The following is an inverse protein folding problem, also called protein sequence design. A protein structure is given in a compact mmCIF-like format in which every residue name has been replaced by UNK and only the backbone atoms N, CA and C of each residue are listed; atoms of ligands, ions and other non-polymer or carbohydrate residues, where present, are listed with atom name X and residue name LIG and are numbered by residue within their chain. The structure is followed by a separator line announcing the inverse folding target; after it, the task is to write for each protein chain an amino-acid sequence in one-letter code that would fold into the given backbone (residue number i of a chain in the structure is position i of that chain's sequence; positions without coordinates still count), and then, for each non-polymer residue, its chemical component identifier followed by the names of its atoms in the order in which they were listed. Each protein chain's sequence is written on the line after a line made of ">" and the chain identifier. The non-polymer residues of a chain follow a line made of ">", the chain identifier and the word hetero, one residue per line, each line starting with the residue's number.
data_IF_849901688350
#
_entry.id   IF_849901688350
#
_cell.length_a   1.000
_cell.length_b   1.000
_cell.length_c   1.000
_cell.angle_alpha   90.00
_cell.angle_beta   90.00
_cell.angle_gamma   90.00
#
_symmetry.space_group_name_H-M   'P 1'
#
loop_
_entity.id
_entity.type
_entity.pdbx_description
1 polymer ?
#
# COMPACT_ATOMS: atom_id res chain seq x y z
N UNK A 1 2.91 -1.93 16.53
CA UNK A 1 3.29 -2.67 15.36
C UNK A 1 2.87 -3.78 14.95
N UNK A 2 2.59 -3.95 14.10
CA UNK A 2 2.33 -5.54 13.47
C UNK A 2 4.06 -6.75 13.57
N UNK A 3 3.72 -8.05 13.42
CA UNK A 3 4.42 -9.11 13.28
C UNK A 3 5.95 -8.67 12.59
N UNK A 4 5.87 -7.62 11.51
CA UNK A 4 7.20 -7.29 10.69
C UNK A 4 7.66 -6.83 11.33
N UNK A 5 7.42 -5.43 12.16
CA UNK A 5 7.86 -4.97 12.87
C UNK A 5 9.00 -5.52 13.48
N UNK A 6 8.56 -6.69 14.84
CA UNK A 6 9.10 -7.56 15.60
C UNK A 6 10.49 -8.24 15.40
N UNK A 7 10.11 -9.17 14.13
CA UNK A 7 11.52 -9.79 13.46
C UNK A 7 11.91 -8.64 12.24
N UNK A 8 12.18 -7.41 12.16
CA UNK A 8 12.88 -7.06 11.67
C UNK A 8 13.13 -6.56 10.29
N UNK A 9 11.54 -6.58 9.69
CA UNK A 9 11.57 -6.03 8.51
C UNK A 9 11.64 -4.43 8.11
N UNK A 10 12.36 -3.78 7.28
CA UNK A 10 13.03 -2.73 7.49
C UNK A 10 11.96 -1.59 7.13
N UNK A 11 10.74 -2.29 6.28
CA UNK A 11 9.76 -0.98 6.11
C UNK A 11 8.63 -1.35 6.81
N UNK A 12 8.61 -1.66 8.04
CA UNK A 12 7.69 -2.16 8.93
C UNK A 12 6.98 -0.48 9.06
N UNK A 13 5.99 -0.84 9.86
CA UNK A 13 5.28 0.32 9.90
C UNK A 13 4.37 0.16 11.11
N UNK A 14 4.03 1.48 11.91
CA UNK A 14 3.16 1.82 13.02
C UNK A 14 1.95 2.00 12.36
N UNK A 15 1.13 1.37 13.19
CA UNK A 15 -0.78 1.28 12.24
C UNK A 15 -1.18 1.95 13.53
N UNK A 16 -2.33 3.14 13.07
CA UNK A 16 -3.19 3.23 14.07
C UNK A 16 -4.50 2.90 13.77
N UNK A 17 -5.82 2.79 14.24
CA UNK A 17 -6.94 2.92 13.78
C UNK A 17 -7.18 1.45 13.06
N UNK A 18 -6.47 1.15 12.79
CA UNK A 18 -5.88 -0.83 12.28
C UNK A 18 -6.03 -0.15 10.59
N UNK A 19 -5.62 0.63 10.10
CA UNK A 19 -5.77 1.29 8.92
C UNK A 19 -4.88 2.17 8.46
N UNK A 20 -4.66 3.10 9.31
CA UNK A 20 -3.26 4.55 9.37
C UNK A 20 -2.44 4.28 9.99
N UNK A 21 -1.11 4.46 9.47
CA UNK A 21 0.07 4.34 9.04
C UNK A 21 0.81 5.05 9.54
N UNK A 22 2.06 5.37 10.37
CA UNK A 22 3.59 5.97 9.94
C UNK A 22 4.04 4.68 9.60
N UNK A 23 3.61 5.11 7.58
CA UNK A 23 4.45 3.85 7.00
C UNK A 23 5.64 4.14 6.40
N UNK A 24 5.90 4.46 5.59
CA UNK A 24 7.65 4.76 5.11
C UNK A 24 8.65 5.04 6.03
N UNK A 25 9.46 4.84 6.02
CA UNK A 25 10.73 5.55 6.56
C UNK A 25 11.41 3.98 7.61
N UNK A 26 10.46 3.22 7.90
CA UNK A 26 10.64 2.05 8.81
C UNK A 26 10.82 2.02 10.39
N UNK A 27 9.53 3.24 10.37
CA UNK A 27 9.63 3.54 12.23
C UNK A 27 9.09 2.45 12.41
N UNK A 28 8.26 1.61 12.07
CA UNK A 28 7.65 0.12 12.88
C UNK A 28 9.01 -0.77 13.42
N UNK A 29 9.97 -1.14 12.25
CA UNK A 29 11.04 -2.25 12.38
C UNK A 29 11.69 -0.88 13.91
N UNK A 30 11.88 0.37 13.94
CA UNK A 30 12.96 1.10 14.79
C UNK A 30 12.19 0.67 16.71
N UNK A 31 10.60 0.54 16.31
CA UNK A 31 10.08 0.72 17.34
C UNK A 31 9.92 -1.12 18.06
N UNK A 32 10.01 -2.08 17.07
CA UNK A 32 10.51 -3.24 17.36
C UNK A 32 12.17 -3.77 18.22
N UNK A 33 12.93 -3.05 17.60
CA UNK A 33 13.96 -2.95 17.72
C UNK A 33 14.43 -2.44 19.27
N UNK A 34 13.54 -1.87 20.12
CA UNK A 34 13.30 -1.77 21.04
C UNK A 34 12.81 -2.10 21.89
N UNK A 35 11.71 -3.29 21.61
CA UNK A 35 10.87 -4.49 22.21
C UNK A 35 9.61 -3.76 22.54
N UNK A 36 9.44 -2.66 22.12
CA UNK A 36 8.01 -1.46 22.23
C UNK A 36 7.44 -2.04 21.03
N UNK A 37 6.10 -2.72 21.80
CA UNK A 37 5.14 -3.23 21.19
C UNK A 37 4.17 -2.11 20.19
N UNK A 38 3.46 -1.17 21.31
CA UNK A 38 2.37 -0.58 21.82
C UNK A 38 2.38 0.80 22.43
N UNK A 39 1.60 1.73 22.00
CA UNK A 39 1.22 2.48 23.12
C UNK A 39 -0.15 3.07 23.14
N UNK A 40 -0.76 2.98 23.90
CA UNK A 40 -1.90 3.81 24.13
C UNK A 40 -2.28 4.70 25.26
N UNK A 41 -3.13 5.47 24.94
CA UNK A 41 -3.47 6.93 25.32
C UNK A 41 -4.67 6.35 25.18
N UNK A 42 -4.94 7.37 27.24
CA UNK A 42 -6.42 7.72 27.32
C UNK A 42 -6.45 9.10 27.80
N UNK A 43 -6.85 9.93 26.97
CA UNK A 43 -7.11 11.24 27.72
C UNK A 43 -8.36 11.34 28.43
N UNK A 44 -9.02 11.99 29.19
CA UNK A 44 -9.54 12.51 29.89
C UNK A 44 -10.45 14.23 30.24
N UNK A 45 -9.61 14.82 29.23
CA UNK A 45 -9.74 16.25 28.74
C UNK A 45 -10.33 16.71 27.55
N UNK A 46 -10.97 17.90 27.64
CA UNK A 46 -11.13 18.56 25.89
C UNK A 46 -9.92 19.23 25.39
N UNK A 47 -9.66 19.12 23.83
CA UNK A 47 -9.02 20.18 23.11
C UNK A 47 -9.38 21.85 23.95
N UNK A 48 -8.84 23.05 24.41
CA UNK A 48 -9.11 23.87 24.62
C UNK A 48 -9.07 24.73 22.93
N UNK A 49 -9.89 25.53 22.53
CA UNK A 49 -9.94 26.38 21.23
C UNK A 49 -9.67 27.54 21.67
N UNK A 50 -8.91 28.56 21.53
CA UNK A 50 -8.49 29.82 21.65
C UNK A 50 -10.30 30.33 21.48
N UNK A 51 -10.31 30.44 20.18
CA UNK A 51 -11.95 31.50 20.02
C UNK A 51 -12.25 30.54 19.33
N UNK A 52 -13.88 29.50 20.44
CA UNK A 52 -14.65 28.87 19.67
C UNK A 52 -15.53 29.43 18.67
N UNK A 53 -15.78 30.62 18.55
CA UNK A 53 -16.93 30.58 17.53
C UNK A 53 -16.10 31.14 16.06
N UNK A 54 -14.81 31.64 16.18
CA UNK A 54 -14.08 31.57 14.53
C UNK A 54 -13.80 30.43 14.53
N UNK A 55 -13.48 28.94 15.28
CA UNK A 55 -13.30 27.99 14.96
C UNK A 55 -14.45 27.18 14.31
N UNK A 56 -15.64 27.49 15.15
CA UNK A 56 -16.91 27.00 14.61
C UNK A 56 -16.96 27.22 12.97
N UNK A 57 -16.98 28.96 12.57
CA UNK A 57 -17.19 29.50 11.49
C UNK A 57 -16.24 28.93 10.51
N UNK A 58 -15.24 28.96 10.74
CA UNK A 58 -14.09 28.14 9.79
C UNK A 58 -14.14 26.73 9.69
N UNK A 59 -14.68 26.21 10.77
CA UNK A 59 -14.82 25.08 10.30
C UNK A 59 -16.23 24.90 9.25
N UNK A 60 -17.40 25.43 9.58
CA UNK A 60 -18.62 25.05 8.78
C UNK A 60 -18.34 25.53 7.15
N UNK A 61 -17.30 26.79 7.25
CA UNK A 61 -16.70 27.41 5.52
C UNK A 61 -16.25 26.19 4.75
N UNK A 62 -15.00 25.80 5.92
CA UNK A 62 -13.98 24.15 5.12
C UNK A 62 -14.80 22.88 4.97
N UNK A 63 -16.17 22.87 5.44
CA UNK A 63 -16.58 22.01 5.24
C UNK A 63 -17.96 21.90 3.75
N UNK A 64 -18.41 23.51 3.54
CA UNK A 64 -18.66 23.78 2.71
C UNK A 64 -18.23 23.51 0.90
N UNK A 65 -16.89 24.11 1.44
CA UNK A 65 -16.00 24.19 0.22
C UNK A 65 -14.89 22.86 0.04
N UNK A 66 -15.11 22.00 1.10
CA UNK A 66 -14.52 20.20 0.32
C UNK A 66 -16.00 19.67 -0.17
N UNK A 67 -17.37 19.66 0.27
CA UNK A 67 -18.07 19.49 0.05
C UNK A 67 -18.87 19.61 -1.63
N UNK A 68 -18.18 20.99 -1.95
CA UNK A 68 -18.67 21.39 -3.23
C UNK A 68 -17.82 21.32 -4.16
N UNK A 69 -16.48 21.32 -3.49
CA UNK A 69 -15.18 20.80 -4.67
C UNK A 69 -15.50 18.89 -5.41
N UNK A 70 -15.34 18.95 -6.85
CA UNK A 70 -15.68 17.76 -7.26
C UNK A 70 -14.62 16.49 -6.93
N UNK A 71 -13.40 17.13 -6.34
CA UNK A 71 -12.29 16.14 -6.32
C UNK A 71 -12.95 15.89 -4.76
N UNK A 72 -12.92 16.47 -4.00
CA UNK A 72 -12.69 15.99 -2.82
C UNK A 72 -14.65 15.66 -2.35
N UNK A 73 -15.16 16.25 -2.70
CA UNK A 73 -16.94 15.56 -2.70
C UNK A 73 -17.34 15.14 -3.04
N UNK A 74 -16.60 14.48 -4.65
CA UNK A 74 -17.47 13.30 -5.09
C UNK A 74 -16.25 12.59 -5.38
N UNK A 75 -15.37 12.80 -5.94
CA UNK A 75 -14.20 11.59 -6.85
C UNK A 75 -13.54 10.99 -5.18
N UNK A 76 -12.92 11.62 -4.21
CA UNK A 76 -12.45 10.88 -3.35
C UNK A 76 -13.21 10.57 -2.61
N UNK A 77 -14.68 10.58 -2.39
CA UNK A 77 -15.84 9.51 -1.62
C UNK A 77 -16.33 8.44 -2.22
N UNK A 78 -15.97 9.02 -3.85
CA UNK A 78 -16.44 7.73 -5.04
C UNK A 78 -15.29 6.45 -4.48
N UNK A 79 -14.27 7.02 -5.30
CA UNK A 79 -13.53 6.18 -5.56
C UNK A 79 -11.84 6.57 -5.01
N UNK A 80 -12.18 7.12 -3.50
CA UNK A 80 -10.85 7.41 -2.75
C UNK A 80 -9.74 7.83 -4.02
N UNK A 81 -8.11 7.42 -2.98
CA UNK A 81 -7.32 7.92 -3.97
C UNK A 81 -6.88 6.98 -5.23
N UNK A 82 -7.79 5.57 -5.91
CA UNK A 82 -7.29 4.60 -6.69
C UNK A 82 -8.04 5.51 -7.83
N UNK A 83 -8.65 6.57 -7.54
CA UNK A 83 -9.08 7.96 -8.62
C UNK A 83 -7.97 8.19 -9.73
N UNK A 84 -6.83 7.60 -8.98
CA UNK A 84 -5.42 8.83 -9.51
C UNK A 84 -4.83 7.09 -10.67
N UNK A 85 -5.30 6.47 -10.91
CA UNK A 85 -4.84 5.06 -11.34
C UNK A 85 -4.46 5.58 -13.11
N UNK A 86 -6.31 5.57 -13.51
CA UNK A 86 -6.40 6.09 -14.60
C UNK A 86 -5.93 7.50 -14.94
N UNK A 87 -5.81 8.45 -14.52
CA UNK A 87 -5.25 9.61 -14.74
C UNK A 87 -4.16 9.67 -14.74
N UNK A 88 -2.84 8.84 -13.58
CA UNK A 88 -1.78 8.64 -13.95
C UNK A 88 -0.97 8.12 -15.30
N UNK A 89 -2.14 7.04 -15.74
CA UNK A 89 -1.54 6.44 -17.00
C UNK A 89 -1.89 6.94 -18.08
N UNK A 90 -2.95 7.51 -18.16
CA UNK A 90 -3.75 8.68 -19.17
C UNK A 90 -2.13 9.78 -19.40
N UNK A 91 -1.82 10.25 -18.35
CA UNK A 91 -0.42 11.57 -18.45
C UNK A 91 0.43 10.51 -19.07
N UNK A 92 0.75 9.19 -18.94
CA UNK A 92 2.39 8.83 -19.03
C UNK A 92 3.16 8.56 -17.35
N UNK A 93 2.32 8.93 -16.71
CA UNK A 93 3.18 8.83 -15.03
C UNK A 93 2.53 8.17 -14.20
N UNK A 94 2.44 6.79 -14.94
CA UNK A 94 2.07 5.61 -14.16
C UNK A 94 3.43 4.52 -14.27
N UNK A 95 4.13 4.97 -13.50
CA UNK A 95 5.78 3.96 -13.94
C UNK A 95 5.26 2.30 -13.72
N UNK A 96 5.86 1.44 -14.37
CA UNK A 96 5.48 0.30 -15.07
C UNK A 96 6.51 -0.49 -14.98
N UNK A 97 6.76 -1.97 -14.70
CA UNK A 97 7.51 -2.97 -14.52
C UNK A 97 8.77 -1.99 -14.03
N UNK A 98 8.69 -1.60 -12.92
CA UNK A 98 9.86 -1.23 -12.11
C UNK A 98 11.04 0.47 -12.96
N UNK A 99 9.36 0.91 -13.39
CA UNK A 99 9.76 2.47 -14.21
C UNK A 99 10.45 1.99 -15.46
N UNK A 100 10.59 1.08 -16.18
CA UNK A 100 10.74 0.83 -17.10
C UNK A 100 9.78 1.35 -18.26
N UNK A 101 8.64 1.52 -18.19
CA UNK A 101 7.59 2.50 -19.15
C UNK A 101 6.79 3.35 -18.17
N UNK A 102 6.03 4.24 -18.27
CA UNK A 102 5.69 5.52 -17.59
C UNK A 102 3.46 5.25 -18.07
N UNK A 103 3.48 3.80 -18.42
CA UNK A 103 1.88 3.79 -19.02
C UNK A 103 1.92 1.75 -19.00
N UNK A 104 0.94 1.68 -18.60
CA UNK A 104 0.67 0.10 -17.71
C UNK A 104 -0.51 0.01 -18.46
N UNK A 105 -0.63 -1.00 -19.57
CA UNK A 105 -1.75 -1.70 -20.25
C UNK A 105 -3.11 -2.29 -19.75
N UNK A 106 -2.37 -2.39 -18.43
CA UNK A 106 -3.66 -3.33 -17.43
C UNK A 106 -4.21 -2.11 -16.77
N UNK A 107 -3.77 -1.01 -16.97
CA UNK A 107 -3.97 0.38 -15.59
C UNK A 107 -5.93 -0.05 -15.22
N UNK A 108 -6.68 0.02 -15.88
CA UNK A 108 -8.22 0.02 -15.95
C UNK A 108 -8.80 -1.24 -15.60
N UNK A 109 -7.99 -2.52 -15.11
CA UNK A 109 -8.47 -3.81 -14.43
C UNK A 109 -7.98 -3.32 -12.95
N UNK A 110 -7.00 -2.82 -13.02
CA UNK A 110 -6.28 -2.00 -11.33
C UNK A 110 -7.37 -0.72 -10.78
N UNK A 111 -7.72 0.17 -11.74
CA UNK A 111 -8.53 1.40 -11.20
C UNK A 111 -9.30 1.65 -10.30
N UNK A 112 -9.55 2.63 -9.71
CA UNK A 112 -10.49 2.97 -8.91
C UNK A 112 -12.20 2.56 -9.14
N UNK A 113 -12.47 2.60 -10.22
CA UNK A 113 -13.76 2.36 -11.04
C UNK A 113 -13.58 0.81 -10.69
N UNK A 114 -12.84 -0.34 -10.79
CA UNK A 114 -12.93 -1.21 -10.90
C UNK A 114 -12.92 -2.60 -9.50
N UNK A 115 -12.34 -1.20 -8.94
CA UNK A 115 -11.62 -1.91 -7.36
C UNK A 115 -13.47 -1.80 -6.74
N UNK A 116 -14.05 -0.47 -6.97
CA UNK A 116 -15.69 0.17 -6.09
C UNK A 116 -16.65 -1.10 -7.22
N UNK A 117 -16.19 -1.29 -7.85
CA UNK A 117 -17.58 -1.65 -8.66
C UNK A 117 -17.44 -3.29 -8.54
N UNK A 118 -16.00 -3.86 -8.01
CA UNK A 118 -15.89 -5.44 -7.96
C UNK A 118 -15.64 -5.65 -6.45
N UNK A 119 -15.22 -5.21 -5.67
CA UNK A 119 -15.16 -5.46 -4.26
C UNK A 119 -15.19 -4.61 -2.76
N UNK A 120 -15.88 -3.17 -3.49
CA UNK A 120 -16.13 -2.13 -2.37
C UNK A 120 -17.37 -2.79 -1.55
N UNK A 121 -17.49 -2.64 -0.43
CA UNK A 121 -18.41 -2.84 0.57
C UNK A 121 -19.35 -1.62 0.95
N UNK A 122 -18.13 -0.73 1.40
CA UNK A 122 -18.53 0.71 2.23
C UNK A 122 -17.57 1.85 1.92
N UNK A 123 -17.67 3.23 1.98
CA UNK A 123 -16.61 3.89 2.06
C UNK A 123 -16.46 4.53 4.24
N UNK A 124 -14.97 4.63 3.94
CA UNK A 124 -14.60 5.06 5.75
C UNK A 124 -14.12 6.02 5.32
N UNK A 125 -14.16 7.00 6.44
CA UNK A 125 -13.72 7.93 7.05
C UNK A 125 -12.56 8.20 8.38
N UNK A 126 -11.87 8.89 8.26
CA UNK A 126 -10.74 9.01 9.59
C UNK A 126 -11.70 10.22 10.61
N UNK A 127 -11.59 9.94 11.98
CA UNK A 127 -12.28 10.50 12.85
C UNK A 127 -12.67 12.03 12.34
N UNK A 128 -13.80 12.86 12.27
CA UNK A 128 -14.37 14.37 11.79
C UNK A 128 -13.62 14.33 10.54
N UNK A 129 -13.67 13.91 9.63
CA UNK A 129 -13.17 13.88 8.18
C UNK A 129 -14.48 13.74 6.78
N UNK A 130 -14.53 14.73 6.09
CA UNK A 130 -16.37 14.62 5.55
C UNK A 130 -16.11 13.86 4.21
N UNK A 131 -14.42 13.75 3.68
CA UNK A 131 -14.25 13.50 2.18
C UNK A 131 -14.41 11.33 2.12
N UNK A 132 -14.31 11.15 2.88
CA UNK A 132 -14.43 9.29 3.59
C UNK A 132 -13.90 8.76 2.24
N UNK A 133 -13.05 8.83 2.00
CA UNK A 133 -11.79 8.36 1.22
C UNK A 133 -11.50 7.01 1.07
N UNK A 134 -11.37 6.41 2.92
CA UNK A 134 -11.16 4.69 3.36
C UNK A 134 -11.97 3.98 2.37
N UNK A 135 -11.39 3.13 2.10
CA UNK A 135 -12.48 1.69 1.64
C UNK A 135 -12.66 0.58 2.11
N UNK A 136 -13.67 0.01 2.77
CA UNK A 136 -13.44 -1.22 2.91
C UNK A 136 -14.19 -2.40 2.02
N UNK A 137 -12.83 -3.28 1.51
CA UNK A 137 -13.54 -4.00 0.56
C UNK A 137 -13.62 -5.57 0.98
N UNK A 138 -14.29 -6.43 0.33
CA UNK A 138 -14.30 -8.11 0.31
C UNK A 138 -14.09 -8.81 -0.91
N UNK A 139 -13.14 -9.41 -0.82
CA UNK A 139 -12.84 -10.56 -1.73
C UNK A 139 -13.40 -12.09 -1.82
N UNK A 140 -14.60 -12.71 -2.43
CA UNK A 140 -15.26 -13.57 -1.88
C UNK A 140 -14.63 -14.84 -2.86
N UNK A 141 -14.01 -14.48 -3.60
CA UNK A 141 -12.14 -15.61 -4.46
C UNK A 141 -11.81 -16.55 -3.55
N UNK A 142 -11.84 -17.81 -3.66
CA UNK A 142 -11.31 -18.94 -2.63
C UNK A 142 -9.50 -18.50 -2.92
N UNK A 143 -9.01 -17.88 -3.64
CA UNK A 143 -7.44 -18.17 -4.27
C UNK A 143 -7.14 -16.74 -3.31
N UNK A 144 -8.02 -15.84 -3.06
CA UNK A 144 -7.21 -14.48 -3.14
C UNK A 144 -8.23 -13.72 -2.01
N UNK A 145 -8.69 -14.22 -1.41
CA UNK A 145 -10.14 -14.73 -0.64
C UNK A 145 -9.76 -13.53 0.76
N UNK A 146 -10.75 -12.36 1.20
CA UNK A 146 -10.16 -12.01 2.49
C UNK A 146 -11.13 -10.56 2.43
N UNK A 147 -11.14 -9.88 3.46
CA UNK A 147 -11.55 -8.49 3.95
C UNK A 147 -11.07 -7.32 4.65
N UNK A 148 -11.33 -6.21 4.82
CA UNK A 148 -10.70 -5.17 4.59
C UNK A 148 -10.13 -3.77 4.31
N UNK A 149 -9.41 -3.22 4.76
CA UNK A 149 -9.09 -1.74 4.08
C UNK A 149 -8.71 -2.00 2.73
N UNK A 150 -9.53 -1.48 1.91
CA UNK A 150 -9.27 -1.85 0.20
C UNK A 150 -8.05 -1.12 0.00
N UNK A 151 -6.88 -1.52 -1.60
CA UNK A 151 -5.64 -0.54 -1.49
C UNK A 151 -6.03 0.88 -1.94
N UNK A 152 -4.98 1.54 -1.75
CA UNK A 152 -4.68 2.98 -2.52
C UNK A 152 -3.93 3.14 -3.38
N UNK A 153 -3.98 4.03 -4.26
CA UNK A 153 -3.45 4.25 -5.35
C UNK A 153 -1.78 4.38 -5.51
N UNK A 154 -1.10 4.07 -4.61
CA UNK A 154 0.21 4.48 -4.58
C UNK A 154 0.53 2.37 -4.17
N UNK A 155 -0.67 1.43 -3.61
CA UNK A 155 -0.82 0.58 -3.55
C UNK A 155 -1.17 -0.56 -4.78
N UNK A 156 -1.83 -0.02 -5.55
CA UNK A 156 -2.53 -0.41 -6.73
C UNK A 156 -0.96 0.27 -7.63
N UNK A 157 -0.62 1.01 -7.53
CA UNK A 157 0.13 1.14 -8.14
C UNK A 157 2.08 -0.04 -8.09
N UNK A 158 2.32 0.20 -6.99
CA UNK A 158 3.44 -0.61 -6.36
C UNK A 158 3.22 -2.13 -6.77
N UNK A 159 1.77 -2.72 -6.06
CA UNK A 159 1.97 -4.34 -6.30
C UNK A 159 1.37 -5.02 -7.70
N UNK A 160 0.46 -3.60 -8.30
CA UNK A 160 0.15 -3.78 -9.40
C UNK A 160 1.19 -3.64 -10.46
N UNK A 161 0.66 -2.15 -11.21
CA UNK A 161 1.83 -1.40 -12.68
C UNK A 161 3.57 -1.88 -11.82
N UNK A 162 3.57 -1.25 -11.10
CA UNK A 162 5.60 -1.67 -10.59
C UNK A 162 5.62 -3.24 -10.99
N UNK A 163 4.94 -3.76 -10.58
CA UNK A 163 5.10 -5.33 -11.21
C UNK A 163 4.68 -6.13 -12.26
N UNK A 164 3.94 -5.29 -13.25
CA UNK A 164 3.24 -5.58 -14.21
C UNK A 164 1.97 -6.16 -14.05
N UNK A 165 1.44 -6.30 -13.27
CA UNK A 165 0.10 -7.07 -12.39
C UNK A 165 -1.12 -6.79 -12.96
N UNK A 166 -2.35 -7.27 -13.09
CA UNK A 166 -3.64 -6.86 -13.73
C UNK A 166 -4.41 -7.62 -12.76
N UNK A 167 -4.17 -8.36 -11.81
CA UNK A 167 -4.99 -8.82 -10.96
C UNK A 167 -5.14 -8.08 -9.95
N UNK A 168 -6.65 -7.35 -9.93
CA UNK A 168 -6.75 -6.88 -8.75
C UNK A 168 -6.94 -7.50 -7.54
N UNK A 169 -7.69 -8.41 -7.76
CA UNK A 169 -7.70 -9.62 -6.14
C UNK A 169 -6.32 -9.97 -5.71
N UNK A 170 -5.40 -10.11 -6.33
CA UNK A 170 -4.29 -10.73 -6.07
C UNK A 170 -3.71 -9.28 -5.63
N UNK A 171 -3.15 -8.15 -5.86
CA UNK A 171 -2.95 -6.95 -5.49
C UNK A 171 -3.93 -6.38 -4.05
N UNK A 172 -5.09 -6.85 -4.10
CA UNK A 172 -5.73 -6.48 -2.92
C UNK A 172 -5.47 -7.41 -1.55
N UNK A 173 -5.51 -8.77 -1.85
CA UNK A 173 -4.50 -10.12 -0.86
C UNK A 173 -3.59 -9.34 -0.50
N UNK A 174 -2.35 -9.24 -1.34
CA UNK A 174 -1.23 -8.72 -0.74
C UNK A 174 -0.98 -7.48 -0.13
N UNK A 175 -1.70 -6.29 -0.31
CA UNK A 175 -2.45 -5.48 0.88
C UNK A 175 -3.03 -5.72 1.68
N UNK A 176 -3.81 -6.53 2.34
CA UNK A 176 -3.98 -7.44 3.30
C UNK A 176 -3.42 -7.80 4.14
N UNK A 177 -2.40 -8.04 3.47
CA UNK A 177 -1.43 -8.67 4.18
C UNK A 177 -0.11 -7.57 4.68
N UNK A 178 -0.41 -7.23 4.01
CA UNK A 178 0.87 -6.23 4.07
C UNK A 178 0.03 -4.79 5.78
N UNK A 179 -1.12 -5.16 5.33
CA UNK A 179 -1.40 -4.35 6.41
C UNK A 179 -1.76 -5.81 7.80
N UNK A 180 -1.37 -6.53 7.85
CA UNK A 180 -1.86 -7.17 9.38
C UNK A 180 -0.75 -7.80 9.23
N UNK A 181 0.36 -7.45 9.03
CA UNK A 181 2.28 -8.03 9.26
C UNK A 181 2.71 -6.02 9.66
N UNK A 182 1.89 -5.37 9.31
CA UNK A 182 2.43 -3.88 9.60
C UNK A 182 3.07 -3.86 8.76
N UNK A 183 3.27 -3.53 7.39
CA UNK A 183 4.22 -3.03 6.26
C UNK A 183 3.87 -2.25 5.54
N UNK A 184 5.18 -1.17 4.95
CA UNK A 184 4.40 -0.61 3.68
C UNK A 184 4.10 -1.06 2.74
N UNK A 185 3.57 -0.68 1.85
CA UNK A 185 2.64 -1.49 0.58
C UNK A 185 3.57 -1.01 -0.53
N UNK A 186 3.96 0.36 -0.30
CA UNK A 186 5.04 0.94 -1.54
C UNK A 186 6.01 0.59 -1.55
N UNK A 187 6.90 0.53 -0.59
CA UNK A 187 8.41 -0.10 -0.55
C UNK A 187 7.95 -2.13 -0.81
N UNK A 188 7.18 -2.37 -0.09
CA UNK A 188 7.14 -4.05 -0.03
C UNK A 188 6.92 -4.09 -1.80
N UNK A 189 5.61 -3.44 -2.74
CA UNK A 189 5.66 -3.96 -4.12
C UNK A 189 6.77 -3.32 -4.86
N UNK A 190 7.24 -2.08 -4.56
CA UNK A 190 8.62 -1.53 -5.31
C UNK A 190 9.79 -2.48 -4.61
N UNK A 191 10.21 -3.01 -4.41
CA UNK A 191 10.99 -3.94 -3.70
C UNK A 191 10.79 -5.35 -4.55
N UNK A 192 9.64 -5.85 -4.55
CA UNK A 192 9.50 -6.93 -5.52
C UNK A 192 9.20 -6.89 -6.85
N UNK A 193 9.24 -5.27 -7.18
CA UNK A 193 9.07 -4.97 -8.65
C UNK A 193 10.78 -5.08 -9.01
N UNK A 194 11.60 -4.61 -8.24
CA UNK A 194 13.53 -4.88 -8.15
C UNK A 194 13.42 -5.94 -8.45
N UNK A 195 13.13 -7.17 -7.82
CA UNK A 195 13.59 -8.60 -7.78
C UNK A 195 13.07 -8.84 -9.09
N UNK A 196 12.10 -8.55 -9.82
CA UNK A 196 11.32 -9.03 -11.08
C UNK A 196 12.20 -8.40 -11.70
N UNK A 197 12.82 -7.32 -11.96
CA UNK A 197 13.69 -6.97 -12.45
C UNK A 197 14.84 -7.52 -12.79
N UNK A 198 15.66 -8.01 -11.19
CA UNK A 198 16.90 -8.70 -11.55
C UNK A 198 16.71 -10.56 -11.42
N UNK A 199 15.86 -10.48 -11.50
CA UNK A 199 15.47 -12.23 -12.36
C UNK A 199 15.52 -11.76 -13.53
N UNK A 200 14.91 -10.98 -14.20
CA UNK A 200 14.50 -10.64 -15.92
C UNK A 200 15.74 -10.78 -16.43
N UNK A 201 16.67 -9.48 -16.11
CA UNK A 201 18.36 -9.81 -15.92
C UNK A 201 19.61 -10.67 -15.54
N UNK A 202 18.96 -11.92 -14.81
CA UNK A 202 19.40 -13.00 -14.90
C UNK A 202 20.28 -12.92 -13.69
N UNK A 203 19.84 -11.73 -13.15
CA UNK A 203 20.81 -11.74 -11.94
C UNK A 203 20.23 -12.47 -10.63
N UNK A 204 19.14 -12.37 -10.24
CA UNK A 204 18.64 -13.21 -9.46
C UNK A 204 18.05 -14.90 -10.38
N UNK A 205 18.41 -16.05 -9.38
CA UNK A 205 18.50 -17.07 -10.63
C UNK A 205 16.98 -17.94 -9.94
N UNK A 206 16.59 -18.42 -10.22
CA UNK A 206 15.21 -19.57 -9.79
C UNK A 206 15.61 -20.04 -8.66
N UNK A 207 16.71 -21.13 -9.20
CA UNK A 207 17.23 -22.05 -7.54
C UNK A 207 17.34 -21.21 -6.46
N UNK A 208 17.43 -20.00 -6.89
CA UNK A 208 17.31 -19.19 -5.08
C UNK A 208 16.35 -18.73 -4.59
N UNK A 209 15.14 -18.51 -5.49
CA UNK A 209 13.67 -18.27 -4.84
C UNK A 209 13.09 -19.40 -4.95
N UNK A 210 13.29 -20.57 -5.24
CA UNK A 210 12.56 -21.63 -5.54
C UNK A 210 11.85 -21.41 -6.54
N UNK A 211 11.41 -20.43 -7.31
CA UNK A 211 10.28 -20.27 -8.54
C UNK A 211 10.92 -19.28 -9.27
N UNK A 212 9.58 -18.98 -10.38
CA UNK A 212 10.46 -18.15 -11.52
C UNK A 212 9.47 -16.98 -10.75
N UNK A 213 10.24 -15.55 -10.78
CA UNK A 213 9.55 -14.33 -10.81
C UNK A 213 9.69 -13.17 -11.74
N UNK A 214 8.84 -13.50 -12.61
CA UNK A 214 8.65 -13.07 -13.55
C UNK A 214 7.49 -11.78 -13.41
N UNK A 215 7.50 -10.90 -14.36
CA UNK A 215 6.71 -9.03 -14.10
C UNK A 215 5.26 -9.75 -14.53
N UNK A 216 4.23 -9.44 -13.96
CA UNK A 216 2.88 -10.05 -14.07
C UNK A 216 2.46 -11.16 -13.72
N UNK A 217 3.45 -12.00 -12.94
CA UNK A 217 2.79 -13.07 -12.52
C UNK A 217 2.51 -12.82 -11.11
N UNK A 218 0.91 -12.94 -10.64
CA UNK A 218 0.18 -12.34 -9.69
C UNK A 218 0.51 -13.43 -8.79
N UNK A 219 0.84 -14.64 -8.59
CA UNK A 219 1.13 -15.68 -7.22
C UNK A 219 2.54 -15.48 -6.61
N UNK A 220 3.21 -15.45 -7.81
CA UNK A 220 4.90 -15.01 -7.08
C UNK A 220 4.55 -13.16 -6.18
N UNK A 221 4.18 -12.64 -6.77
CA UNK A 221 4.19 -11.44 -6.09
C UNK A 221 3.41 -11.73 -4.74
N UNK A 222 2.16 -12.53 -4.68
CA UNK A 222 1.46 -12.52 -3.24
C UNK A 222 2.50 -13.52 -2.74
N UNK A 223 3.29 -14.46 -3.21
CA UNK A 223 4.22 -15.31 -2.53
C UNK A 223 5.40 -14.75 -1.79
N UNK A 224 5.69 -13.69 -2.80
CA UNK A 224 7.27 -12.88 -1.94
C UNK A 224 6.27 -11.81 -0.98
N UNK A 225 5.28 -11.28 -0.72
CA UNK A 225 5.01 -11.02 -0.03
C UNK A 225 4.49 -11.25 1.60
N UNK A 226 4.51 -13.00 1.46
CA UNK A 226 4.21 -13.41 2.34
C UNK A 226 5.65 -13.87 3.07
N UNK A 227 6.67 -14.55 2.13
CA UNK A 227 8.00 -14.13 2.39
C UNK A 227 8.32 -13.59 3.20
N UNK A 228 8.47 -11.92 2.75
CA UNK A 228 8.81 -10.40 3.37
C UNK A 228 8.17 -10.65 4.85
N UNK A 229 6.59 -10.90 4.99
CA UNK A 229 5.95 -11.28 6.23
C UNK A 229 6.90 -12.00 7.39
N UNK A 230 7.01 -12.72 7.08
CA UNK A 230 7.55 -14.20 7.75
C UNK A 230 8.92 -13.77 8.04
N UNK A 231 9.52 -12.77 7.44
CA UNK A 231 10.95 -13.29 6.76
C UNK A 231 11.91 -14.16 6.52
N UNK A 232 11.33 -15.16 5.88
CA UNK A 232 11.65 -16.41 5.84
C UNK A 232 12.67 -16.77 4.33
N UNK A 233 13.74 -17.32 4.25
CA UNK A 233 13.97 -18.01 2.41
C UNK A 233 14.33 -16.87 1.99
N UNK A 234 13.68 -16.27 0.70
CA UNK A 234 14.35 -15.05 0.17
C UNK A 234 13.53 -14.17 0.43
N UNK A 235 12.30 -14.13 1.47
CA UNK A 235 11.69 -13.03 1.46
C UNK A 235 12.57 -12.27 2.60
N UNK A 236 13.83 -12.66 3.30
CA UNK A 236 14.30 -12.26 4.26
C UNK A 236 15.40 -11.18 3.59
N UNK A 237 15.40 -11.78 2.16
CA UNK A 237 16.75 -10.71 1.55
C UNK A 237 15.39 -9.31 0.99
N UNK A 238 14.37 -9.90 0.58
CA UNK A 238 12.78 -8.03 0.22
C UNK A 238 12.93 -7.71 1.10
N UNK A 239 13.20 -8.46 2.52
CA UNK A 239 12.62 -7.47 3.49
C UNK A 239 13.53 -6.49 4.06
N UNK A 240 14.96 -6.46 2.99
CA UNK A 240 16.18 -5.28 3.58
C UNK A 240 15.50 -4.00 3.05
N UNK A 241 14.69 -4.10 1.93
CA UNK A 241 14.17 -3.37 0.94
C UNK A 241 14.85 -3.19 -0.40
N UNK A 242 14.38 -2.41 -1.35
CA UNK A 242 15.11 -2.18 -2.92
C UNK A 242 16.39 -2.16 -3.18
N UNK A 243 16.73 -1.07 -2.31
CA UNK A 243 18.20 -0.57 -2.56
C UNK A 243 19.02 -1.47 -1.84
N UNK A 244 18.99 -2.14 -0.55
CA UNK A 244 19.89 -2.81 -0.14
C UNK A 244 20.13 -4.96 -1.06
N UNK A 245 18.69 -5.41 -1.46
CA UNK A 245 18.50 -5.75 -2.53
C UNK A 245 19.54 -5.80 -3.96
N UNK A 246 19.11 -4.62 -4.04
CA UNK A 246 20.37 -4.43 -5.49
C UNK A 246 21.41 -4.47 -5.10
N UNK A 247 21.97 -3.80 -3.87
CA UNK A 247 23.50 -3.49 -3.49
C UNK A 247 23.68 -5.10 -2.89
N UNK A 248 23.10 -6.09 -2.60
CA UNK A 248 23.32 -7.63 -2.70
C UNK A 248 24.22 -8.22 -3.64
N UNK A 249 23.04 -7.70 -5.16
CA UNK A 249 23.83 -8.25 -6.64
C UNK A 249 25.11 -7.11 -7.08
N UNK A 250 25.55 -6.27 -6.34
CA UNK A 250 26.22 -5.36 -6.92
C UNK A 250 26.11 -4.66 -7.99
N UNK A 251 24.37 -4.20 -8.35
CA UNK A 251 23.81 -3.08 -9.01
C UNK A 251 22.85 -2.49 -8.24
N UNK A 252 23.18 -1.28 -7.22
CA UNK A 252 22.43 -0.52 -6.09
C UNK A 252 21.94 0.96 -6.61
N UNK A 253 21.97 1.19 -7.85
CA UNK A 253 21.83 2.07 -8.44
C UNK A 253 20.53 1.88 -9.58
N UNK A 254 20.48 0.62 -9.71
CA UNK A 254 18.88 0.09 -10.32
C UNK A 254 17.57 -0.01 -9.35
#
# INVERSE_FOLDING_TARGET
>A
IGPAGEIGVHFACIVNDKHRAAGRSGVGMVMGSKNLKAVAVRGTGGVKVANPKAYRDAALESYSMLKENPVTGEGLGALGTAVLVNIMNQSGGLPTRNAQTGTFEGAEAISGETLASSYLKRNKSCMGCIICCGRVTKISDSRYGGDGEGPEYETLWALGAACGISDLAAITKANYICNEFGMDTITAGSTVACAMELFEKGLIKEEEIGMSLKFGDADAMVKMIELMASNEGFGAKLAQGSYRLADSYGVPER
#
